data_IF_878365825604
#
_entry.id   IF_878365825604
#
_cell.length_a   1.000
_cell.length_b   1.000
_cell.length_c   1.000
_cell.angle_alpha   90.00
_cell.angle_beta   90.00
_cell.angle_gamma   90.00
#
_symmetry.space_group_name_H-M   'P 1'
#
loop_
_entity.id
_entity.type
_entity.pdbx_description
1 polymer ?
#
# COMPACT_ATOMS: atom_id res chain seq x y z
N UNK A 1 -25.23 -1.61 16.93
CA UNK A 1 -25.51 -1.01 18.21
C UNK A 1 -26.14 0.27 17.64
N UNK A 2 -27.27 0.83 18.73
CA UNK A 2 -27.43 2.23 18.48
C UNK A 2 -26.64 3.10 19.26
N UNK A 3 -26.71 4.20 18.38
CA UNK A 3 -25.31 5.34 18.68
C UNK A 3 -25.97 6.42 19.45
N UNK A 4 -27.50 6.18 19.25
CA UNK A 4 -28.30 7.63 19.78
C UNK A 4 -27.80 7.94 21.18
N UNK A 5 -27.13 7.22 21.65
CA UNK A 5 -27.20 8.07 23.22
C UNK A 5 -25.39 8.09 23.90
N UNK A 6 -25.00 7.83 23.03
CA UNK A 6 -23.74 8.48 23.16
C UNK A 6 -22.52 8.73 21.82
N UNK A 7 -22.02 9.66 21.87
CA UNK A 7 -20.85 10.29 20.77
C UNK A 7 -19.57 9.53 21.84
N UNK A 8 -18.75 9.29 20.60
CA UNK A 8 -17.78 9.06 20.24
C UNK A 8 -16.63 9.25 18.95
N UNK A 9 -15.29 9.97 19.45
CA UNK A 9 -14.11 10.28 18.36
C UNK A 9 -13.50 9.11 18.57
N UNK A 10 -13.16 8.86 17.08
CA UNK A 10 -11.81 7.96 16.55
C UNK A 10 -10.75 8.90 16.62
N UNK A 11 -9.84 8.32 17.70
CA UNK A 11 -8.74 9.05 17.94
C UNK A 11 -7.40 8.25 17.41
N UNK A 12 -7.30 7.32 16.68
CA UNK A 12 -6.59 6.47 16.31
C UNK A 12 -6.38 6.81 14.91
N UNK A 13 -5.19 5.68 13.79
CA UNK A 13 -5.15 6.24 12.75
C UNK A 13 -6.17 5.44 11.73
N UNK A 14 -6.42 6.25 10.65
CA UNK A 14 -7.76 5.38 10.01
C UNK A 14 -7.26 4.53 8.11
N UNK A 15 -7.69 3.60 8.06
CA UNK A 15 -7.07 3.00 7.15
C UNK A 15 -8.98 2.84 6.24
N UNK A 16 -8.52 3.46 5.28
CA UNK A 16 -9.82 3.39 4.03
C UNK A 16 -9.41 2.07 2.72
N UNK A 17 -10.32 1.65 2.59
CA UNK A 17 -9.99 0.73 1.99
C UNK A 17 -11.12 0.56 0.01
N UNK A 18 -10.03 0.69 -1.20
CA UNK A 18 -11.35 1.44 -1.95
C UNK A 18 -11.60 -0.16 -2.59
N UNK A 19 -12.16 -0.39 -3.64
CA UNK A 19 -12.43 -1.58 -4.75
C UNK A 19 -11.57 -0.46 -5.97
N UNK A 20 -10.69 -1.12 -6.43
CA UNK A 20 -9.98 -0.67 -7.67
C UNK A 20 -10.98 -0.83 -9.00
N UNK A 21 -11.05 0.32 -9.86
CA UNK A 21 -11.88 0.09 -10.83
C UNK A 21 -10.99 -0.75 -12.08
N UNK A 22 -11.96 -1.84 -12.52
CA UNK A 22 -11.61 -2.60 -13.79
C UNK A 22 -10.54 -2.16 -14.45
N UNK A 23 -11.08 -0.89 -14.79
CA UNK A 23 -10.26 -0.31 -16.24
C UNK A 23 -8.68 0.05 -15.47
N UNK A 24 -8.93 1.01 -14.49
CA UNK A 24 -7.38 1.16 -13.63
C UNK A 24 -6.52 0.02 -13.40
N UNK A 25 -6.85 -1.72 -13.03
CA UNK A 25 -6.70 -2.48 -12.41
C UNK A 25 -6.01 -3.56 -13.85
N UNK A 26 -6.60 -3.12 -15.03
CA UNK A 26 -6.10 -4.23 -15.76
C UNK A 26 -5.36 -3.13 -16.63
N UNK A 27 -5.34 -2.22 -16.44
CA UNK A 27 -4.26 -1.12 -17.50
C UNK A 27 -3.42 -1.52 -16.53
N UNK A 28 -2.79 -1.37 -15.73
CA UNK A 28 -1.71 -1.68 -14.24
C UNK A 28 -0.96 -2.64 -14.15
N UNK A 29 -2.13 -3.23 -14.55
CA UNK A 29 -1.44 -5.14 -15.23
C UNK A 29 -0.96 -5.36 -16.29
N UNK A 30 -1.57 -4.96 -17.20
CA UNK A 30 -0.90 -5.30 -19.07
C UNK A 30 0.17 -4.52 -19.19
N UNK A 31 0.62 -3.30 -18.07
CA UNK A 31 1.88 -2.59 -18.17
C UNK A 31 2.81 -3.20 -17.10
N UNK A 32 2.27 -3.60 -16.68
CA UNK A 32 3.50 -4.56 -15.49
C UNK A 32 3.77 -5.91 -16.73
N UNK A 33 2.92 -6.82 -17.13
CA UNK A 33 3.37 -7.69 -18.12
C UNK A 33 3.70 -7.47 -18.77
N UNK A 34 3.44 -6.29 -20.06
CA UNK A 34 4.10 -5.59 -21.20
C UNK A 34 5.34 -4.96 -21.25
N UNK A 35 5.46 -4.40 -19.89
CA UNK A 35 6.72 -3.52 -20.07
C UNK A 35 8.13 -4.10 -18.88
N UNK A 36 7.49 -5.03 -18.66
CA UNK A 36 8.31 -5.60 -17.34
C UNK A 36 9.76 -5.69 -17.55
N UNK A 37 10.48 -5.75 -18.78
CA UNK A 37 11.57 -5.78 -18.95
C UNK A 37 12.59 -4.44 -19.25
N UNK A 38 11.52 -3.37 -19.16
CA UNK A 38 12.07 -1.99 -19.00
C UNK A 38 11.47 -1.67 -17.93
N UNK A 39 11.32 -1.87 -17.21
CA UNK A 39 10.95 -1.61 -15.59
C UNK A 39 12.16 -1.71 -15.03
N UNK A 40 12.69 -0.11 -14.29
CA UNK A 40 13.76 -0.06 -13.16
C UNK A 40 13.44 -1.05 -11.76
N UNK A 41 14.24 -1.60 -11.44
CA UNK A 41 14.40 -2.65 -10.05
C UNK A 41 14.68 -1.43 -8.95
N UNK A 42 13.41 -1.41 -8.19
CA UNK A 42 13.21 -1.11 -6.79
C UNK A 42 13.59 -1.45 -5.89
N UNK A 43 14.36 -2.85 -5.57
CA UNK A 43 15.04 -3.62 -4.25
C UNK A 43 15.63 -2.74 -4.08
N UNK A 44 17.12 -2.30 -4.28
CA UNK A 44 17.95 -1.27 -3.87
C UNK A 44 17.95 0.02 -2.71
N UNK A 45 15.87 0.24 -2.57
CA UNK A 45 15.30 1.10 -2.07
C UNK A 45 14.26 0.36 -0.54
N UNK A 46 13.97 -0.37 -1.25
CA UNK A 46 12.93 -1.33 -0.22
C UNK A 46 13.60 -2.37 0.99
N UNK A 47 13.09 -2.63 1.18
CA UNK A 47 13.06 -3.75 2.96
C UNK A 47 12.57 -5.20 2.52
N UNK A 48 13.18 -5.85 3.15
CA UNK A 48 12.61 -7.56 2.57
C UNK A 48 13.41 -8.28 1.76
N UNK A 49 13.69 -9.36 1.61
CA UNK A 49 13.77 -10.08 1.27
C UNK A 49 12.48 -10.40 0.28
N UNK A 50 12.41 -9.71 -1.25
CA UNK A 50 11.57 -9.72 -2.36
C UNK A 50 12.23 -9.53 -3.45
N UNK A 51 12.65 -10.50 -4.17
CA UNK A 51 13.36 -10.73 -5.66
C UNK A 51 12.95 -9.46 -6.66
N UNK A 52 12.13 -9.36 -6.97
CA UNK A 52 10.73 -8.68 -8.58
C UNK A 52 10.38 -7.62 -7.58
N UNK A 53 11.12 -6.36 -7.41
CA UNK A 53 10.75 -5.17 -7.03
C UNK A 53 10.99 -3.96 -7.85
N UNK A 54 10.21 -3.58 -8.75
CA UNK A 54 9.61 -2.62 -10.43
C UNK A 54 9.06 -1.27 -9.91
N UNK A 55 9.99 -0.25 -10.55
CA UNK A 55 9.12 0.49 -10.39
C UNK A 55 8.40 1.25 -11.24
N UNK A 56 7.24 1.78 -11.21
CA UNK A 56 6.48 2.22 -12.70
C UNK A 56 6.68 3.93 -12.50
N UNK A 57 6.56 4.57 -12.15
CA UNK A 57 6.53 5.65 -11.46
C UNK A 57 7.35 6.21 -9.98
N UNK A 58 8.44 7.26 -10.40
CA UNK A 58 9.13 8.10 -9.82
C UNK A 58 9.27 9.13 -10.04
N UNK A 59 8.93 10.17 -9.19
CA UNK A 59 9.24 12.01 -9.41
C UNK A 59 9.95 12.85 -8.15
N UNK A 60 10.68 11.79 -7.51
CA UNK A 60 11.00 12.03 -6.34
C UNK A 60 12.41 13.13 -6.92
N UNK A 61 13.04 14.19 -6.51
CA UNK A 61 14.45 14.85 -6.20
C UNK A 61 15.53 13.87 -5.67
N UNK A 62 16.42 14.17 -6.43
CA UNK A 62 17.78 13.78 -5.39
C UNK A 62 18.09 12.51 -5.30
N UNK A 63 17.22 11.35 -5.60
CA UNK A 63 17.75 10.25 -5.22
C UNK A 63 19.16 9.69 -6.60
N UNK A 64 19.82 9.61 -5.42
CA UNK A 64 21.33 8.96 -5.75
C UNK A 64 21.21 7.22 -6.66
N UNK A 65 20.26 6.67 -6.08
CA UNK A 65 19.51 5.27 -6.32
C UNK A 65 18.21 5.35 -7.47
N UNK A 66 17.94 6.14 -7.80
CA UNK A 66 16.66 6.27 -8.93
C UNK A 66 16.43 7.64 -9.71
N UNK A 67 16.36 7.42 -10.96
CA UNK A 67 16.04 8.87 -11.51
C UNK A 67 14.72 8.70 -11.81
N UNK A 68 14.18 9.88 -11.84
CA UNK A 68 12.73 10.22 -12.66
C UNK A 68 12.28 9.38 -13.66
N UNK A 69 10.49 8.80 -13.65
CA UNK A 69 10.11 8.09 -14.54
C UNK A 69 9.07 7.66 -14.53
N UNK A 70 8.32 7.82 -15.47
CA UNK A 70 6.86 6.72 -15.89
C UNK A 70 6.73 6.36 -16.47
N UNK A 71 5.84 5.16 -15.98
CA UNK A 71 5.55 4.02 -16.83
C UNK A 71 3.69 4.18 -16.78
N UNK A 72 3.19 5.03 -16.12
CA UNK A 72 1.85 4.88 -15.95
C UNK A 72 1.13 6.18 -16.94
N UNK A 73 0.36 5.92 -17.06
CA UNK A 73 -0.78 6.98 -18.46
C UNK A 73 -1.38 8.09 -16.78
N UNK A 74 -1.34 9.03 -17.48
CA UNK A 74 -1.99 10.42 -16.59
C UNK A 74 -3.04 10.23 -15.69
N UNK A 75 -4.18 9.36 -16.31
CA UNK A 75 -5.65 9.34 -15.74
C UNK A 75 -5.33 8.38 -14.46
N UNK A 76 -4.45 7.16 -14.45
CA UNK A 76 -3.82 6.47 -13.29
C UNK A 76 -3.24 6.95 -12.70
N UNK A 77 -2.09 7.99 -12.48
CA UNK A 77 -1.55 8.96 -11.69
C UNK A 77 -2.43 9.69 -10.65
N UNK A 78 -3.29 10.32 -11.86
CA UNK A 78 -4.52 10.95 -11.29
C UNK A 78 -6.03 10.46 -10.12
N UNK A 79 -5.86 9.12 -10.23
CA UNK A 79 -6.63 7.77 -10.02
C UNK A 79 -5.86 7.55 -8.20
N UNK A 80 -4.90 7.61 -8.34
CA UNK A 80 -3.63 7.70 -7.07
C UNK A 80 -3.94 8.54 -6.01
N UNK A 81 -3.87 9.55 -7.19
CA UNK A 81 -3.34 11.08 -6.07
C UNK A 81 -5.14 11.39 -5.27
N UNK A 82 -6.06 11.34 -6.47
CA UNK A 82 -7.59 11.31 -5.37
C UNK A 82 -8.12 10.51 -4.34
N UNK A 83 -7.45 9.62 -4.56
CA UNK A 83 -7.16 8.41 -3.50
C UNK A 83 -6.64 9.30 -1.73
N UNK A 84 -5.97 9.62 -2.07
CA UNK A 84 -4.45 10.40 -0.93
C UNK A 84 -5.40 11.63 -0.70
N UNK A 85 -5.94 12.22 -1.64
CA UNK A 85 -6.84 13.21 -1.21
C UNK A 85 -8.21 13.19 -0.54
N UNK A 86 -8.72 11.83 -1.44
CA UNK A 86 -9.92 11.51 -0.29
C UNK A 86 -9.83 11.17 1.38
N UNK A 87 -8.23 10.77 1.11
CA UNK A 87 -7.93 10.25 2.93
C UNK A 87 -7.72 11.09 3.85
N UNK A 88 -7.41 12.44 3.46
CA UNK A 88 -7.02 13.80 3.62
C UNK A 88 -8.16 14.39 4.32
N UNK A 89 -9.39 13.92 3.19
CA UNK A 89 -10.32 14.96 3.62
C UNK A 89 -11.46 14.26 4.45
N UNK A 90 -11.36 12.71 4.33
CA UNK A 90 -11.97 11.75 5.72
C UNK A 90 -11.05 11.94 6.96
N UNK A 91 -10.41 11.98 7.26
CA UNK A 91 -9.54 12.87 8.50
C UNK A 91 -9.59 14.27 9.23
N UNK A 92 -10.47 15.29 8.09
CA UNK A 92 -10.82 16.60 7.86
C UNK A 92 -9.33 17.22 8.02
N UNK A 93 -8.57 16.81 7.44
CA UNK A 93 -7.31 17.52 7.23
C UNK A 93 -7.60 18.84 6.16
N UNK A 94 -7.72 19.68 6.16
CA UNK A 94 -8.29 21.08 5.40
C UNK A 94 -7.31 21.76 4.48
N UNK A 95 -5.50 21.63 5.36
CA UNK A 95 -4.80 22.63 4.76
C UNK A 95 -3.75 21.19 4.29
N UNK A 96 -3.22 21.62 2.85
CA UNK A 96 -2.35 20.24 2.77
C UNK A 96 -1.95 20.54 1.15
N UNK A 97 -0.58 20.39 0.64
CA UNK A 97 0.28 20.13 -0.75
C UNK A 97 0.22 18.84 -0.59
N UNK A 98 0.08 17.68 -1.61
CA UNK A 98 0.12 16.65 -1.88
C UNK A 98 1.18 16.29 -2.84
N UNK A 99 1.94 15.44 -3.14
CA UNK A 99 2.69 15.27 -3.94
C UNK A 99 2.88 13.60 -4.32
N UNK A 100 2.45 12.84 -5.53
CA UNK A 100 2.66 11.64 -5.56
C UNK A 100 4.51 11.30 -5.87
N UNK A 101 4.73 10.60 -4.88
CA UNK A 101 6.08 10.60 -4.91
C UNK A 101 6.73 9.09 -5.95
N UNK A 102 5.87 7.85 -6.09
CA UNK A 102 6.26 7.16 -6.19
C UNK A 102 4.99 5.79 -6.18
N UNK A 103 5.15 4.95 -7.46
CA UNK A 103 4.25 3.46 -7.28
C UNK A 103 5.50 2.87 -7.89
N UNK A 104 5.32 1.09 -7.33
CA UNK A 104 6.28 0.45 -7.52
C UNK A 104 5.27 -0.80 -7.16
N UNK A 105 5.87 -2.14 -8.07
CA UNK A 105 4.95 -3.87 -7.66
C UNK A 105 6.18 -4.41 -7.29
N UNK A 106 5.69 -4.92 -6.08
CA UNK A 106 6.44 -5.77 -5.73
C UNK A 106 5.54 -7.14 -5.92
N UNK A 107 6.37 -8.31 -6.53
CA UNK A 107 6.01 -9.61 -6.71
C UNK A 107 6.60 -10.56 -5.89
N UNK A 108 6.01 -11.24 -4.92
CA UNK A 108 6.52 -12.06 -3.80
C UNK A 108 6.23 -13.67 -3.87
N UNK A 109 7.27 -14.17 -3.86
CA UNK A 109 7.49 -15.99 -3.99
C UNK A 109 7.48 -16.41 -2.92
N UNK A 110 7.32 -17.85 -2.90
CA UNK A 110 7.67 -18.36 -1.90
C UNK A 110 8.96 -18.19 -1.24
N UNK A 111 9.01 -18.14 0.14
CA UNK A 111 9.97 -18.09 1.38
C UNK A 111 10.43 -16.59 1.21
N UNK A 112 9.84 -15.74 0.49
CA UNK A 112 10.10 -14.29 0.70
C UNK A 112 8.75 -13.28 1.52
N UNK A 113 9.69 -12.46 2.09
CA UNK A 113 8.83 -11.26 2.67
C UNK A 113 9.25 -9.75 2.89
N UNK A 114 8.01 -9.34 3.14
CA UNK A 114 9.03 -7.69 3.33
C UNK A 114 8.70 -7.35 5.18
N UNK A 115 9.78 -7.07 5.75
CA UNK A 115 9.43 -7.20 7.32
C UNK A 115 8.73 -5.71 7.44
N UNK A 116 8.13 -5.84 9.11
CA UNK A 116 7.57 -4.92 9.20
C UNK A 116 8.17 -3.15 9.04
N UNK A 117 8.12 -2.26 8.49
CA UNK A 117 8.73 -0.93 8.05
C UNK A 117 7.52 -0.03 8.17
N UNK A 118 8.73 1.50 8.04
CA UNK A 118 7.63 3.05 8.22
C UNK A 118 7.81 3.51 6.87
N UNK A 119 7.41 3.98 6.32
CA UNK A 119 7.76 5.00 5.02
C UNK A 119 7.69 6.34 6.16
N UNK A 120 9.52 6.72 5.96
CA UNK A 120 9.54 7.95 6.26
C UNK A 120 9.58 8.87 5.13
N UNK A 121 9.09 9.74 4.91
CA UNK A 121 9.43 11.30 3.71
C UNK A 121 10.36 12.23 4.56
N UNK A 122 11.25 13.03 4.48
CA UNK A 122 12.07 14.10 4.42
C UNK A 122 10.81 15.22 5.73
N UNK A 123 9.84 15.45 5.52
CA UNK A 123 9.39 15.91 6.26
C UNK A 123 8.37 15.10 7.19
N UNK A 124 8.55 13.73 7.59
CA UNK A 124 7.91 12.87 8.54
C UNK A 124 6.23 13.28 8.37
N UNK A 125 6.07 13.36 7.13
CA UNK A 125 4.28 13.49 6.39
C UNK A 125 4.29 12.79 5.59
N UNK A 126 3.67 11.44 5.33
CA UNK A 126 3.45 10.55 4.19
C UNK A 126 2.45 9.80 3.86
N UNK A 127 1.73 9.71 2.96
CA UNK A 127 0.49 8.26 3.00
C UNK A 127 1.20 7.56 2.06
N UNK A 128 1.07 6.10 2.57
CA UNK A 128 1.38 5.00 1.69
C UNK A 128 0.26 4.26 1.86
N UNK A 129 0.43 3.22 0.54
CA UNK A 129 -0.72 2.40 0.51
C UNK A 129 -0.82 0.89 -0.27
N UNK A 130 -1.27 0.10 -0.68
CA UNK A 130 -1.08 -1.20 -0.98
C UNK A 130 -2.27 -1.68 -1.97
N UNK A 131 -1.97 -2.03 -3.56
CA UNK A 131 -2.82 -2.11 -4.29
C UNK A 131 -2.24 -3.52 -4.71
N UNK A 132 -3.50 -4.64 -4.32
CA UNK A 132 -3.89 -5.89 -4.22
C UNK A 132 -3.92 -5.89 -5.66
N UNK A 133 -2.93 -6.38 -6.59
CA UNK A 133 -2.92 -6.76 -8.41
C UNK A 133 -3.16 -8.38 -8.51
N UNK A 134 -2.59 -9.10 -7.63
CA UNK A 134 -2.76 -11.17 -7.68
C UNK A 134 -2.74 -11.73 -6.37
N UNK A 135 -3.52 -12.54 -6.00
CA UNK A 135 -2.95 -13.58 -5.09
C UNK A 135 -3.06 -14.76 -5.28
N UNK A 136 -2.22 -15.80 -5.05
CA UNK A 136 -2.50 -16.65 -5.03
C UNK A 136 -4.15 -18.11 -4.67
N UNK A 137 -3.91 -18.69 -5.57
CA UNK A 137 -5.30 -19.95 -4.77
C UNK A 137 -5.33 -20.32 -3.45
N UNK A 138 -3.53 -20.45 -2.70
CA UNK A 138 -3.27 -20.98 -1.99
C UNK A 138 -2.14 -19.99 -1.18
N UNK A 139 -1.89 -19.56 -0.27
CA UNK A 139 -0.75 -19.36 0.75
C UNK A 139 -0.04 -20.42 1.36
N UNK A 140 -0.21 -21.90 1.46
CA UNK A 140 0.23 -22.81 1.90
C UNK A 140 -0.09 -23.24 2.77
N UNK A 141 0.75 -24.29 3.85
CA UNK A 141 0.19 -24.78 4.97
C UNK A 141 0.80 -24.15 6.15
N UNK A 142 -0.08 -23.65 7.12
CA UNK A 142 0.28 -22.90 8.36
C UNK A 142 0.76 -24.22 9.32
N UNK A 143 2.03 -24.39 10.26
CA UNK A 143 2.47 -25.41 10.92
C UNK A 143 1.66 -25.29 12.01
N UNK A 144 2.15 -24.08 12.42
CA UNK A 144 2.43 -23.26 14.24
C UNK A 144 0.75 -22.87 14.65
N UNK A 145 0.12 -22.43 13.84
CA UNK A 145 -1.32 -21.41 13.96
C UNK A 145 -2.22 -21.97 13.17
N UNK A 146 -2.52 -23.17 12.99
CA UNK A 146 -3.78 -23.34 11.50
C UNK A 146 -4.89 -22.61 11.37
N UNK A 147 -5.32 -22.13 12.80
CA UNK A 147 -6.44 -21.99 12.84
C UNK A 147 -6.40 -19.76 13.04
N UNK A 148 -4.85 -19.48 13.15
CA UNK A 148 -4.92 -18.36 13.06
C UNK A 148 -3.75 -18.07 11.36
N UNK A 149 -3.83 -18.56 10.29
CA UNK A 149 -2.62 -18.19 9.45
C UNK A 149 -2.37 -17.25 8.91
N UNK A 150 -1.37 -16.87 9.26
CA UNK A 150 -0.15 -15.81 9.11
C UNK A 150 0.40 -15.90 7.78
N UNK A 151 0.64 -16.72 7.02
CA UNK A 151 1.35 -16.71 5.53
C UNK A 151 0.29 -15.76 4.44
N UNK A 152 1.18 -15.41 3.89
CA UNK A 152 0.78 -13.61 2.97
C UNK A 152 -0.08 -12.63 3.46
N UNK A 153 -0.28 -12.58 5.05
CA UNK A 153 -1.09 -11.85 5.61
C UNK A 153 -0.55 -10.15 5.26
N UNK A 154 -1.48 -9.37 4.85
CA UNK A 154 -0.91 -7.70 5.22
C UNK A 154 -1.06 -7.30 6.14
N UNK A 155 0.00 -7.10 7.67
CA UNK A 155 -0.19 -6.46 8.52
C UNK A 155 -0.06 -4.77 8.83
N UNK A 156 -1.02 -4.51 9.14
CA UNK A 156 -1.12 -2.68 9.52
C UNK A 156 -1.07 -2.64 10.81
N UNK A 157 0.45 -1.76 11.38
CA UNK A 157 0.56 -1.33 12.75
C UNK A 157 0.36 -0.48 13.06
N UNK A 158 -0.66 0.03 13.98
CA UNK A 158 -0.89 1.44 14.45
C UNK A 158 -0.02 1.42 16.04
N UNK A 159 -0.20 2.97 16.12
CA UNK A 159 0.78 3.54 17.45
C UNK A 159 -0.70 3.61 18.18
N UNK A 160 -0.45 3.12 18.93
CA UNK A 160 -1.73 3.58 20.40
C UNK A 160 -0.62 3.79 21.76
N UNK A 161 -0.96 4.77 22.29
CA UNK A 161 -1.03 5.06 23.70
C UNK A 161 -2.26 3.91 25.13
N UNK A 162 -3.04 3.63 24.77
CA UNK A 162 -4.02 2.94 25.79
C UNK A 162 -4.23 1.55 25.45
N UNK A 163 -4.03 0.75 26.40
CA UNK A 163 -4.40 -0.43 26.58
C UNK A 163 -5.61 -1.14 26.08
N UNK A 164 -6.42 -0.86 25.68
CA UNK A 164 -7.51 -1.00 24.71
C UNK A 164 -7.52 -0.78 23.75
N UNK A 165 -6.54 -0.36 22.96
CA UNK A 165 -6.26 0.16 21.52
C UNK A 165 -5.89 -1.59 20.71
N UNK A 166 -6.69 -1.54 19.94
CA UNK A 166 -6.46 -2.71 18.66
C UNK A 166 -4.66 -1.83 17.99
N UNK A 167 -4.08 -1.89 17.85
CA UNK A 167 -2.89 -1.84 17.33
C UNK A 167 -2.19 -2.66 15.72
N UNK A 168 -2.87 -3.82 15.91
CA UNK A 168 -2.66 -4.73 14.54
C UNK A 168 -3.94 -5.07 14.05
N UNK A 169 -3.86 -4.79 12.57
CA UNK A 169 -5.14 -4.86 11.71
C UNK A 169 -4.56 -5.80 10.37
N UNK A 170 -5.40 -6.94 10.41
CA UNK A 170 -5.16 -7.39 9.34
C UNK A 170 -6.15 -7.77 8.10
N UNK A 171 -6.50 -6.85 7.27
CA UNK A 171 -7.13 -7.32 6.50
C UNK A 171 -7.86 -8.55 5.42
N UNK A 172 -8.95 -9.29 5.08
CA UNK A 172 -9.03 -9.62 4.48
C UNK A 172 -8.68 -9.44 3.00
N UNK A 173 -7.64 -9.67 2.37
CA UNK A 173 -7.31 -8.83 1.03
C UNK A 173 -7.81 -9.31 -0.34
N UNK A 174 -8.32 -8.53 -1.14
CA UNK A 174 -8.91 -9.88 -2.16
C UNK A 174 -8.04 -8.64 -3.46
N UNK A 175 -7.81 -9.21 -4.58
CA UNK A 175 -7.48 -8.66 -5.79
C UNK A 175 -8.40 -7.49 -6.00
N UNK A 176 -7.59 -6.40 -6.54
CA UNK A 176 -8.60 -5.00 -6.89
C UNK A 176 -9.01 -4.20 -5.49
N UNK A 177 -8.39 -4.78 -4.13
CA UNK A 177 -7.89 -3.80 -3.24
C UNK A 177 -6.77 -2.58 -2.77
N UNK A 178 -7.23 -1.49 -2.34
CA UNK A 178 -6.47 -0.62 -2.49
C UNK A 178 -6.51 0.17 -1.56
#
# INVERSE_FOLDING_TARGET
MDTSDFNFKFLGQSVLRYQVPLDVYNTINHIYETKYPELKPANKQLVGKIEKEHSLFYDGENSNKMTKHNHLPQDILQWFHQKFIHYLEWNKVTEYNTHLNSVWINTMFEHEYNPVHVHQGMLFTGLSSVMILKLPQSFGVEYSSPDQPQNGRLQILGSSSGQFANVDYQPDIKERDF
#
